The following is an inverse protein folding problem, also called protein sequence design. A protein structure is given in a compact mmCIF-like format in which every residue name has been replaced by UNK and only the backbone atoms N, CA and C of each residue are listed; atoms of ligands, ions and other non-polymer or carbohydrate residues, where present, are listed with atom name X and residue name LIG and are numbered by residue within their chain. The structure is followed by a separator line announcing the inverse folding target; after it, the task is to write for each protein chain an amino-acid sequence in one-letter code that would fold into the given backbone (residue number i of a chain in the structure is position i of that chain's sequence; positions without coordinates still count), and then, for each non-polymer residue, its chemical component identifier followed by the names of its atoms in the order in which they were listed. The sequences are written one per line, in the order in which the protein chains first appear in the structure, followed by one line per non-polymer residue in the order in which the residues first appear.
data_IF_717801820486
#
_entry.id   IF_717801820486
#
_cell.length_a   1.000
_cell.length_b   1.000
_cell.length_c   1.000
_cell.angle_alpha   90.00
_cell.angle_beta   90.00
_cell.angle_gamma   90.00
#
_symmetry.space_group_name_H-M   'P 1'
#
loop_
_entity.id
_entity.type
_entity.pdbx_description
1 polymer ?
#
# COMPACT_ATOMS: atom_id res chain seq x y z
N UNK A 1 15.93 8.52 -15.62
CA UNK A 1 16.35 7.87 -14.86
C UNK A 1 15.56 6.73 -14.88
N UNK A 2 15.85 5.82 -13.85
CA UNK A 2 14.98 4.32 -13.87
C UNK A 2 13.86 4.25 -12.64
N UNK A 3 14.00 4.99 -11.91
CA UNK A 3 13.39 5.14 -10.77
C UNK A 3 12.16 6.03 -10.50
N UNK A 4 10.87 6.11 -10.61
CA UNK A 4 10.01 7.03 -10.93
C UNK A 4 9.69 7.31 -9.20
N UNK A 5 9.71 8.71 -9.20
CA UNK A 5 9.38 9.10 -7.78
C UNK A 5 8.12 9.30 -7.64
N UNK A 6 6.78 9.21 -6.29
CA UNK A 6 6.01 9.38 -6.11
C UNK A 6 6.16 10.31 -5.14
N UNK A 7 5.32 11.29 -4.69
CA UNK A 7 4.97 12.05 -3.84
C UNK A 7 3.58 12.20 -3.35
N UNK A 8 3.57 11.86 -2.07
CA UNK A 8 2.51 11.49 -1.47
C UNK A 8 1.63 12.78 -0.71
N UNK A 9 0.23 12.93 -0.87
CA UNK A 9 0.10 13.98 -0.90
C UNK A 9 0.10 14.65 0.76
N UNK A 10 -0.15 16.27 1.18
CA UNK A 10 0.44 16.40 2.53
C UNK A 10 -0.60 16.04 3.51
N UNK A 11 -2.07 15.98 3.22
CA UNK A 11 -3.24 15.00 4.37
C UNK A 11 -2.71 13.97 3.92
N UNK A 12 -2.53 13.08 3.61
CA UNK A 12 -2.06 11.58 3.60
C UNK A 12 -3.56 11.23 3.26
N UNK A 13 -3.92 10.32 3.46
CA UNK A 13 -5.45 9.57 3.90
C UNK A 13 -6.15 10.41 3.77
N UNK A 14 -6.15 11.84 4.49
CA UNK A 14 -7.07 13.04 4.78
C UNK A 14 -7.46 13.81 3.03
N UNK A 15 -6.78 13.08 2.19
CA UNK A 15 -6.69 13.89 1.38
C UNK A 15 -6.84 13.06 0.20
N UNK A 16 -5.95 12.17 0.05
CA UNK A 16 -5.74 10.78 -1.22
C UNK A 16 -5.60 9.38 -0.41
N UNK A 17 -6.55 8.62 -0.93
CA UNK A 17 -6.67 7.15 -0.63
C UNK A 17 -6.00 6.23 -1.54
N UNK A 18 -4.56 6.34 -2.28
CA UNK A 18 -3.67 6.13 -2.96
C UNK A 18 -2.72 5.07 -2.77
N UNK A 19 -2.11 4.22 -3.04
CA UNK A 19 -1.22 3.24 -2.64
C UNK A 19 -0.09 3.88 -2.38
N UNK A 20 0.09 5.23 -2.96
CA UNK A 20 1.17 6.07 -2.50
C UNK A 20 1.33 6.26 -1.27
N UNK A 21 0.15 7.10 -0.42
CA UNK A 21 -0.53 8.12 0.79
C UNK A 21 -0.69 6.69 1.57
N UNK A 22 -0.99 5.52 1.47
CA UNK A 22 -1.12 4.26 2.29
C UNK A 22 0.45 3.78 2.96
N UNK A 23 0.95 3.77 1.57
CA UNK A 23 2.39 3.31 1.76
C UNK A 23 3.10 4.31 3.09
N UNK A 24 3.10 5.82 1.88
CA UNK A 24 3.83 6.31 3.77
C UNK A 24 2.84 6.77 4.82
N UNK A 25 1.99 6.33 4.80
CA UNK A 25 0.74 6.60 6.00
C UNK A 25 1.76 4.43 6.93
N UNK A 26 1.91 3.74 6.54
CA UNK A 26 2.13 2.82 6.98
C UNK A 26 3.19 2.95 7.58
N UNK A 27 4.68 3.54 6.87
CA UNK A 27 5.73 4.01 7.72
C UNK A 27 5.81 4.94 8.64
N UNK A 28 5.07 5.84 9.11
CA UNK A 28 4.60 7.26 10.25
C UNK A 28 4.11 6.04 11.06
N UNK A 29 3.09 5.46 10.83
CA UNK A 29 2.45 4.56 11.88
C UNK A 29 3.48 3.27 12.63
N UNK A 30 4.83 3.24 11.79
CA UNK A 30 5.68 1.89 11.95
C UNK A 30 6.38 3.06 12.52
N UNK A 31 6.96 3.85 13.03
CA UNK A 31 7.85 5.46 13.31
C UNK A 31 9.07 5.01 12.69
N UNK A 32 9.05 4.65 10.88
CA UNK A 32 10.02 4.33 10.23
C UNK A 32 10.23 5.68 9.18
N UNK A 33 11.68 5.67 8.74
CA UNK A 33 11.50 6.58 7.59
C UNK A 33 9.99 6.89 6.68
N UNK A 34 10.01 8.18 6.33
CA UNK A 34 8.75 7.99 6.08
C UNK A 34 8.59 7.81 3.97
N UNK A 35 9.78 6.90 3.55
CA UNK A 35 9.88 6.32 2.44
C UNK A 35 9.64 5.27 2.35
N UNK A 36 8.61 5.08 1.09
CA UNK A 36 8.87 3.71 0.87
C UNK A 36 9.19 3.06 -1.38
N UNK A 37 9.16 1.97 -1.03
CA UNK A 37 8.80 1.64 -2.18
C UNK A 37 7.68 0.93 -3.23
N UNK A 38 6.79 0.77 -4.47
CA UNK A 38 6.08 -0.19 -4.12
C UNK A 38 6.29 -0.33 -5.96
N UNK A 39 5.32 -1.82 -5.89
CA UNK A 39 5.28 -1.93 -7.27
C UNK A 39 3.38 -2.72 -7.63
N UNK A 40 2.97 -2.69 -8.47
CA UNK A 40 1.78 -3.45 -9.20
C UNK A 40 2.10 -4.75 -8.94
N UNK A 41 1.55 -5.73 -8.38
CA UNK A 41 1.38 -7.16 -9.02
C UNK A 41 0.88 -7.80 -10.51
N UNK A 42 1.78 -8.42 -11.18
CA UNK A 42 1.12 -8.58 -12.44
C UNK A 42 1.21 -10.22 -12.24
N UNK A 43 0.24 -10.30 -12.89
CA UNK A 43 -0.38 -11.87 -13.91
C UNK A 43 1.13 -12.63 -14.35
N UNK A 44 1.86 -13.77 -14.23
CA UNK A 44 2.80 -13.73 -15.30
C UNK A 44 2.82 -14.56 -16.64
N UNK A 45 1.34 -14.64 -16.73
CA UNK A 45 0.80 -15.34 -18.03
C UNK A 45 0.04 -14.35 -19.03
N UNK A 46 -0.84 -13.47 -18.40
CA UNK A 46 -1.23 -12.75 -19.45
C UNK A 46 -0.81 -11.29 -19.14
N UNK A 47 -0.15 -11.13 -18.07
CA UNK A 47 0.65 -9.51 -18.27
C UNK A 47 0.03 -8.30 -17.64
N UNK A 48 -1.35 -8.81 -17.00
CA UNK A 48 -2.68 -8.11 -16.15
C UNK A 48 -2.40 -7.47 -15.02
N UNK A 49 -2.87 -6.84 -13.93
CA UNK A 49 -3.26 -7.26 -12.72
C UNK A 49 -3.03 -8.49 -12.59
N UNK A 50 -2.40 -8.56 -11.10
CA UNK A 50 -2.76 -10.35 -10.08
C UNK A 50 -4.36 -9.57 -9.94
N UNK A 51 -5.10 -11.41 -9.79
CA UNK A 51 -6.04 -11.39 -9.14
C UNK A 51 -6.55 -11.37 -7.64
N UNK A 52 -6.93 -10.50 -7.17
CA UNK A 52 -7.12 -10.51 -5.53
C UNK A 52 -6.53 -11.99 -4.71
N UNK A 53 -7.49 -13.05 -5.35
CA UNK A 53 -7.37 -14.00 -4.74
C UNK A 53 -6.24 -14.72 -5.11
N UNK A 54 -5.33 -14.22 -6.32
CA UNK A 54 -4.19 -15.26 -6.50
C UNK A 54 -2.73 -14.13 -5.68
N UNK A 55 -3.18 -13.00 -5.45
CA UNK A 55 -2.79 -12.19 -4.70
C UNK A 55 -2.35 -12.49 -2.92
N UNK A 56 -3.76 -12.76 -2.55
CA UNK A 56 -4.11 -13.63 -1.37
C UNK A 56 -3.07 -14.94 -1.20
N UNK A 57 -3.37 -15.38 -2.00
CA UNK A 57 -2.52 -16.82 -2.65
C UNK A 57 -0.86 -16.74 -2.14
N UNK A 58 -0.19 -16.06 -2.87
CA UNK A 58 1.11 -15.23 -2.97
C UNK A 58 1.19 -15.02 -1.54
N UNK A 59 0.84 -14.05 -1.26
CA UNK A 59 0.92 -13.57 0.51
C UNK A 59 0.98 -14.41 1.48
N UNK A 60 -0.05 -15.67 1.20
CA UNK A 60 0.18 -16.93 2.76
C UNK A 60 1.18 -17.77 2.33
N UNK A 61 1.77 -18.14 0.89
CA UNK A 61 2.91 -18.93 0.40
C UNK A 61 4.43 -18.11 1.07
N UNK A 62 4.47 -16.68 1.30
CA UNK A 62 5.46 -16.03 1.32
C UNK A 62 5.32 -15.58 2.67
N UNK A 63 4.22 -16.03 3.67
CA UNK A 63 3.61 -15.16 4.98
C UNK A 63 3.65 -13.90 4.86
N UNK A 64 3.55 -13.17 3.98
CA UNK A 64 3.11 -11.46 3.73
C UNK A 64 1.59 -11.28 4.12
N UNK A 65 2.01 -9.97 5.22
CA UNK A 65 0.57 -9.47 5.60
C UNK A 65 -0.25 -9.01 4.61
N UNK A 66 -1.57 -9.18 4.26
CA UNK A 66 -2.82 -8.54 3.45
C UNK A 66 -3.18 -7.63 4.37
N UNK A 67 -3.22 -6.04 3.59
CA UNK A 67 -3.85 -5.36 4.30
C UNK A 67 -4.94 -4.40 2.96
N UNK A 68 -6.09 -4.29 3.46
CA UNK A 68 -6.86 -3.71 3.10
C UNK A 68 -7.12 -2.04 3.19
N UNK A 69 -7.44 -1.02 1.98
CA UNK A 69 -7.36 -0.02 1.88
C UNK A 69 -8.25 0.60 3.29
N UNK A 70 -9.52 -0.50 3.57
CA UNK A 70 -10.61 0.11 4.26
C UNK A 70 -10.43 -0.12 5.85
N UNK A 71 -9.53 -0.88 5.88
CA UNK A 71 -8.96 -1.31 7.77
C UNK A 71 -7.95 -0.47 7.94
N UNK A 72 -6.85 0.04 6.92
CA UNK A 72 -5.53 1.24 7.22
C UNK A 72 -7.05 2.65 7.34
N UNK A 73 -7.76 2.92 6.21
CA UNK A 73 -8.73 4.07 6.91
C UNK A 73 -9.35 4.05 8.04
N UNK A 74 -9.81 2.51 8.46
CA UNK A 74 -10.57 2.58 9.90
C UNK A 74 -9.93 2.87 10.74
N UNK A 75 -8.52 2.44 10.66
CA UNK A 75 -7.17 3.16 11.91
C UNK A 75 -7.15 4.35 11.68
N UNK A 76 -6.97 5.05 10.45
CA UNK A 76 -6.30 6.36 10.36
C UNK A 76 -7.53 7.15 11.08
N UNK A 77 -8.96 7.05 10.72
CA UNK A 77 -9.90 7.61 11.49
C UNK A 77 -10.18 7.89 13.22
N UNK A 78 -9.94 6.35 13.75
CA UNK A 78 -9.71 5.97 14.78
C UNK A 78 -8.54 6.64 15.45
N UNK A 79 -7.21 6.98 15.23
CA UNK A 79 -5.92 8.06 16.06
C UNK A 79 -6.40 9.42 15.66
N UNK A 80 -7.21 9.81 14.71
CA UNK A 80 -7.29 11.06 14.39
C UNK A 80 -8.84 11.43 15.49
N UNK A 81 -9.56 10.76 16.03
CA UNK A 81 -10.16 11.36 17.01
C UNK A 81 -9.19 11.15 18.39
#
# INVERSE_FOLDING_TARGET
GHVPILIASKGLLNERMGHTEMSVFLTKIANIANVTTICEMLDPFNYKALSYEDACKYAHDNNIVILESKDLIAYANNINT
#
